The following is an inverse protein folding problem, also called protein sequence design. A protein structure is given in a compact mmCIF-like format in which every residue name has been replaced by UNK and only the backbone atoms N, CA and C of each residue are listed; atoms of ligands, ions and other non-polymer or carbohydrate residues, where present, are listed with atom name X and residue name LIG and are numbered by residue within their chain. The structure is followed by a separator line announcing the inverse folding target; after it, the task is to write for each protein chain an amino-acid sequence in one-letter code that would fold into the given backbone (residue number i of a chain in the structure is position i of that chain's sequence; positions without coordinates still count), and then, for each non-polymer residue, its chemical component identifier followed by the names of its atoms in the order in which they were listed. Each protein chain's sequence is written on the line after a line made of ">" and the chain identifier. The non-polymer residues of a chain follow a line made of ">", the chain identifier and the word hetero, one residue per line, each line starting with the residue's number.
data_IF_299434851262
#
_entry.id   IF_299434851262
#
_cell.length_a   1.000
_cell.length_b   1.000
_cell.length_c   1.000
_cell.angle_alpha   90.00
_cell.angle_beta   90.00
_cell.angle_gamma   90.00
#
_symmetry.space_group_name_H-M   'P 1'
#
loop_
_entity.id
_entity.type
_entity.pdbx_description
1 polymer ?
#
# COMPACT_ATOMS: atom_id res chain seq x y z
N UNK A 1 -2.28 -21.55 -7.00
CA UNK A 1 -1.51 -21.54 -5.84
C UNK A 1 -0.86 -19.57 -5.51
N UNK A 2 -2.12 -19.65 -4.74
CA UNK A 2 -2.52 -18.22 -3.71
C UNK A 2 -1.82 -17.31 -2.44
N UNK A 3 -0.81 -18.46 -1.93
CA UNK A 3 -0.39 -18.65 -0.75
C UNK A 3 0.94 -17.23 -0.30
N UNK A 4 1.19 -16.52 -1.64
CA UNK A 4 2.11 -15.96 -1.20
C UNK A 4 1.32 -14.49 -0.52
N UNK A 5 0.38 -13.92 -0.73
CA UNK A 5 -0.34 -12.94 -0.63
C UNK A 5 -0.60 -12.84 0.65
N UNK A 6 -1.56 -13.98 1.83
CA UNK A 6 -2.09 -14.05 2.95
C UNK A 6 -0.74 -14.07 3.88
N UNK A 7 0.29 -14.39 3.56
CA UNK A 7 1.84 -14.22 4.14
C UNK A 7 2.47 -12.63 4.75
N UNK A 8 1.79 -11.96 3.37
CA UNK A 8 2.35 -10.56 3.30
C UNK A 8 1.02 -9.90 4.25
N UNK A 9 -0.21 -10.32 4.41
CA UNK A 9 -1.28 -9.44 5.14
C UNK A 9 -1.03 -10.12 6.27
N UNK A 10 -0.29 -11.06 6.96
CA UNK A 10 -0.24 -11.31 8.25
C UNK A 10 0.94 -10.49 8.72
N UNK A 11 1.61 -9.67 8.00
CA UNK A 11 2.44 -8.44 9.10
C UNK A 11 1.16 -7.17 9.33
N UNK A 12 0.22 -7.46 8.65
CA UNK A 12 -0.91 -6.41 9.59
C UNK A 12 -0.65 -6.45 11.10
N UNK A 13 -1.12 -8.33 11.43
CA UNK A 13 -1.32 -8.29 12.73
C UNK A 13 -0.48 -7.48 13.82
N UNK A 14 1.00 -6.94 13.51
CA UNK A 14 1.64 -6.38 13.97
C UNK A 14 1.40 -4.92 14.35
N UNK A 15 0.66 -4.54 14.01
CA UNK A 15 -0.23 -3.15 13.81
C UNK A 15 -1.01 -3.15 15.22
N UNK A 16 -0.68 -1.98 15.87
CA UNK A 16 -1.83 -2.17 17.63
C UNK A 16 -2.99 -1.45 16.79
N UNK A 17 -4.18 -1.93 16.80
CA UNK A 17 -4.74 -1.41 17.11
C UNK A 17 -5.63 -0.12 17.63
N UNK A 18 -4.64 -0.30 18.66
CA UNK A 18 -4.71 1.16 19.91
C UNK A 18 -4.20 2.44 19.07
N UNK A 19 -3.12 2.29 18.26
CA UNK A 19 -2.63 3.75 17.81
C UNK A 19 -2.73 3.60 16.47
N UNK A 20 -3.53 2.82 15.73
CA UNK A 20 -4.33 3.22 14.30
C UNK A 20 -5.50 3.96 14.04
N UNK A 21 -5.12 5.08 14.24
CA UNK A 21 -6.76 5.50 14.20
C UNK A 21 -7.11 5.76 12.55
N UNK A 22 -8.38 6.14 12.16
CA UNK A 22 -8.92 6.41 11.24
C UNK A 22 -7.69 7.07 10.17
N UNK A 23 -7.97 8.88 10.83
CA UNK A 23 -6.76 9.53 10.06
C UNK A 23 -5.38 9.06 10.34
N UNK A 24 -4.66 8.13 11.10
CA UNK A 24 -3.23 7.91 10.91
C UNK A 24 -3.58 6.82 9.58
N UNK A 25 -4.88 6.23 9.81
CA UNK A 25 -4.46 5.02 7.89
C UNK A 25 -4.57 5.51 6.86
N UNK A 26 -5.49 6.77 7.00
CA UNK A 26 -6.04 7.68 6.20
C UNK A 26 -4.29 8.39 5.12
N UNK A 27 -3.68 8.93 6.51
CA UNK A 27 -2.32 9.97 6.60
C UNK A 27 -1.13 8.73 5.71
N UNK A 28 -1.27 7.63 6.20
CA UNK A 28 -0.28 6.22 5.90
C UNK A 28 -0.50 6.32 4.66
N UNK A 29 -1.95 5.69 4.27
CA UNK A 29 -2.62 5.52 2.98
C UNK A 29 -1.92 6.42 1.51
N UNK A 30 -2.49 7.38 1.47
CA UNK A 30 -2.23 8.67 1.09
C UNK A 30 -0.81 8.37 0.99
N UNK A 31 0.14 8.93 1.64
CA UNK A 31 1.80 8.91 1.85
C UNK A 31 1.66 7.94 1.04
N UNK A 32 1.75 6.75 1.47
CA UNK A 32 2.62 5.82 0.19
C UNK A 32 1.77 5.82 -1.27
N UNK A 33 0.74 6.16 -1.14
CA UNK A 33 0.40 6.60 -2.84
C UNK A 33 1.34 7.76 -3.40
N UNK A 34 1.81 8.46 -2.61
CA UNK A 34 1.95 9.56 -3.29
C UNK A 34 3.50 9.57 -3.21
N UNK A 35 4.12 8.90 -2.08
CA UNK A 35 5.11 7.76 -2.85
C UNK A 35 5.41 6.83 -3.49
N UNK A 36 4.25 6.62 -4.02
CA UNK A 36 4.63 5.26 -5.03
C UNK A 36 5.87 5.39 -6.21
N UNK A 37 6.48 6.64 -6.80
CA UNK A 37 6.91 6.86 -7.50
C UNK A 37 8.49 7.05 -7.33
N UNK A 38 8.44 8.03 -6.31
CA UNK A 38 9.80 8.51 -5.88
C UNK A 38 10.29 7.30 -4.62
N UNK A 39 9.79 6.61 -3.84
CA UNK A 39 9.92 5.47 -2.93
C UNK A 39 10.07 6.66 -1.29
N UNK A 40 10.04 6.12 -0.49
CA UNK A 40 9.41 6.44 0.75
C UNK A 40 10.87 7.06 1.30
N UNK A 41 10.79 8.28 1.70
CA UNK A 41 11.73 8.96 2.52
C UNK A 41 11.99 8.47 4.16
N UNK A 42 13.28 8.70 4.55
CA UNK A 42 13.18 8.50 5.95
C UNK A 42 11.89 9.08 6.87
N UNK A 43 11.89 10.38 6.98
CA UNK A 43 11.06 11.14 7.78
C UNK A 43 9.42 10.80 7.09
N UNK A 44 9.21 10.26 6.36
CA UNK A 44 7.99 9.16 5.89
C UNK A 44 7.54 7.44 6.87
N UNK A 45 9.07 7.36 6.80
CA UNK A 45 9.04 6.20 7.18
C UNK A 45 9.03 6.25 8.63
N UNK A 46 9.53 6.95 9.37
CA UNK A 46 9.36 7.51 10.69
C UNK A 46 8.08 7.97 11.06
N UNK A 47 7.18 8.68 10.29
CA UNK A 47 6.39 9.09 9.72
C UNK A 47 5.12 7.66 10.45
N UNK A 48 5.22 7.43 9.33
CA UNK A 48 4.12 6.02 9.42
C UNK A 48 4.74 4.67 10.62
N UNK A 49 5.85 5.00 11.04
CA UNK A 49 6.48 3.62 11.75
C UNK A 49 5.52 4.36 13.36
N UNK A 50 5.53 5.65 13.74
CA UNK A 50 5.01 6.36 15.05
C UNK A 50 3.37 6.31 14.71
N UNK A 51 2.57 6.82 13.81
CA UNK A 51 0.99 6.37 13.27
C UNK A 51 0.58 5.01 13.66
N UNK A 52 1.54 4.00 13.03
CA UNK A 52 1.37 2.66 12.60
C UNK A 52 1.19 2.09 14.40
N UNK A 53 2.14 2.72 15.54
CA UNK A 53 2.88 2.17 16.61
C UNK A 53 3.85 1.43 16.42
N UNK A 54 4.48 0.67 15.18
CA UNK A 54 5.20 0.02 15.19
C UNK A 54 6.24 -0.21 16.35
N UNK A 55 6.87 -1.53 16.55
CA UNK A 55 8.30 -1.45 17.48
C UNK A 55 9.53 -1.33 17.04
N UNK A 56 9.59 -1.79 15.64
CA UNK A 56 10.84 -1.20 15.06
C UNK A 56 10.89 -0.66 13.37
N UNK A 57 11.50 0.32 12.62
CA UNK A 57 11.71 0.73 11.79
C UNK A 57 11.80 -0.79 10.46
N UNK A 58 12.04 -1.84 10.98
CA UNK A 58 12.66 -2.86 9.86
C UNK A 58 11.35 -3.75 9.59
N UNK A 59 9.87 -3.08 10.91
CA UNK A 59 8.68 -3.34 10.18
C UNK A 59 8.19 -2.74 9.28
N UNK A 60 8.10 -1.54 9.04
CA UNK A 60 7.76 -0.36 8.21
C UNK A 60 7.45 -0.81 6.62
N UNK A 61 9.10 -1.09 6.04
CA UNK A 61 9.26 -1.46 4.57
C UNK A 61 8.08 -2.44 4.52
N UNK A 62 8.12 -4.07 5.24
CA UNK A 62 7.45 -4.90 5.36
C UNK A 62 5.90 -4.35 5.27
N UNK A 63 5.24 -3.58 5.79
CA UNK A 63 3.84 -3.17 6.19
C UNK A 63 3.36 -2.14 5.34
N UNK A 64 4.70 -1.47 4.54
CA UNK A 64 4.24 -0.34 3.55
C UNK A 64 4.14 -1.18 2.09
N UNK A 65 4.82 -2.17 1.59
CA UNK A 65 4.80 -2.90 0.54
C UNK A 65 3.37 -3.77 0.64
N UNK A 66 2.50 -4.12 1.65
CA UNK A 66 1.73 -5.04 1.92
C UNK A 66 0.27 -3.69 1.82
N UNK A 67 0.29 -2.63 2.13
CA UNK A 67 -0.59 -1.74 2.36
C UNK A 67 -0.53 -1.35 0.34
N UNK A 68 0.85 -1.26 0.05
CA UNK A 68 0.78 -1.00 -1.28
C UNK A 68 0.47 -1.92 -2.44
N UNK A 69 0.33 -3.14 -2.20
CA UNK A 69 0.05 -3.54 -3.04
C UNK A 69 -1.42 -3.74 -2.85
N UNK A 70 -1.94 -3.74 -0.99
CA UNK A 70 -3.67 -3.40 -1.60
C UNK A 70 -4.23 -2.26 -2.16
N UNK A 71 -3.55 -1.24 -2.13
CA UNK A 71 -3.99 -0.27 -3.27
C UNK A 71 -3.73 -0.31 -4.25
N UNK A 72 -2.66 -1.42 -5.13
CA UNK A 72 -2.85 -1.41 -6.68
C UNK A 72 -3.78 -2.38 -6.66
N UNK A 73 -4.16 -3.60 -5.79
CA UNK A 73 -5.52 -4.54 -6.15
C UNK A 73 -6.57 -3.90 -6.03
N UNK A 74 -6.88 -3.15 -5.65
CA UNK A 74 -8.41 -2.08 -5.01
C UNK A 74 -8.55 -1.17 -6.21
N UNK A 75 -7.45 -0.64 -6.92
CA UNK A 75 -7.70 0.18 -7.79
C UNK A 75 -7.64 -0.36 -9.63
N UNK A 76 -6.48 -1.23 -9.27
CA UNK A 76 -7.16 -2.35 -10.46
C UNK A 76 -8.08 -3.07 -10.69
N UNK A 77 -8.42 -3.53 -9.61
CA UNK A 77 -9.26 -4.77 -9.56
C UNK A 77 -10.65 -3.83 -8.95
N UNK A 78 -12.19 -4.08 -9.18
CA UNK A 78 -13.33 -3.83 -8.75
C UNK A 78 -13.86 -4.98 -7.72
N UNK A 79 -12.46 -4.40 -6.66
CA UNK A 79 -12.97 -5.22 -5.29
C UNK A 79 -14.15 -4.01 -4.62
N UNK A 80 -15.40 -4.88 -4.31
CA UNK A 80 -15.93 -4.62 -2.68
C UNK A 80 -15.50 -5.01 -1.91
N UNK A 81 -16.31 -3.92 -0.43
CA UNK A 81 -16.01 -4.24 0.45
C UNK A 81 -15.50 -5.95 1.08
N UNK A 82 -16.75 -6.55 0.75
CA UNK A 82 -16.62 -8.23 0.85
C UNK A 82 -15.65 -8.69 0.18
N UNK A 83 -14.89 -8.89 -0.84
CA UNK A 83 -14.09 -9.06 -1.34
C UNK A 83 -12.78 -8.60 -0.74
N UNK A 84 -12.54 -7.05 -0.63
CA UNK A 84 -11.50 -6.90 0.31
C UNK A 84 -11.56 -7.53 1.69
N UNK A 85 -12.24 -7.72 2.25
CA UNK A 85 -12.21 -8.39 3.93
C UNK A 85 -11.71 -9.50 3.80
N UNK A 86 -12.21 -10.44 2.64
CA UNK A 86 -11.77 -12.29 2.39
C UNK A 86 -9.71 -11.63 2.13
N UNK A 87 -9.61 -10.90 1.93
CA UNK A 87 -7.91 -10.58 1.70
C UNK A 87 -7.38 -10.57 2.95
N UNK A 88 -7.97 -10.30 3.89
CA UNK A 88 -7.15 -10.37 5.08
C UNK A 88 -6.92 -11.24 5.91
N UNK A 89 -6.57 -11.82 6.62
CA UNK A 89 -6.45 -12.96 7.57
C UNK A 89 -7.13 -12.71 8.50
N UNK A 90 -8.24 -14.18 9.05
CA UNK A 90 -8.87 -14.06 10.08
C UNK A 90 -8.43 -13.61 11.02
N UNK A 91 -7.07 -13.64 11.88
CA UNK A 91 -6.16 -13.18 12.94
C UNK A 91 -6.48 -11.63 13.21
N UNK A 92 -6.69 -10.75 12.20
CA UNK A 92 -6.63 -9.65 11.81
C UNK A 92 -7.90 -9.00 12.67
N UNK A 93 -8.15 -8.07 13.84
CA UNK A 93 -8.83 -7.52 14.30
C UNK A 93 -10.13 -6.90 13.22
N UNK A 94 -11.32 -7.25 13.69
CA UNK A 94 -12.91 -6.55 12.66
C UNK A 94 -12.60 -4.95 12.32
N UNK A 95 -12.38 -4.39 13.54
CA UNK A 95 -11.79 -2.98 13.54
C UNK A 95 -10.95 -2.81 12.78
N UNK A 96 -9.77 -3.12 12.84
CA UNK A 96 -8.64 -2.60 11.72
C UNK A 96 -9.37 -2.90 10.68
N UNK A 97 -9.51 -4.00 10.22
CA UNK A 97 -9.87 -4.48 8.79
C UNK A 97 -11.19 -3.58 8.51
N UNK A 98 -12.05 -3.39 9.36
CA UNK A 98 -13.24 -2.56 8.46
C UNK A 98 -12.85 -1.21 8.42
N UNK A 99 -11.95 -0.33 9.06
CA UNK A 99 -11.62 0.71 9.01
C UNK A 99 -9.87 1.06 7.72
N UNK A 100 -9.50 -0.39 7.81
CA UNK A 100 -8.30 -0.18 6.56
C UNK A 100 -9.45 -0.46 4.95
N UNK A 101 -10.53 -1.18 4.82
CA UNK A 101 -11.07 -1.37 4.20
C UNK A 101 -12.22 -0.16 3.86
N UNK A 102 -12.61 0.93 4.72
CA UNK A 102 -13.50 1.72 4.28
C UNK A 102 -13.01 2.75 3.89
N UNK A 103 -11.11 3.34 4.21
CA UNK A 103 -10.12 4.11 3.91
C UNK A 103 -10.02 4.04 2.78
N UNK A 104 -9.67 2.39 2.42
CA UNK A 104 -8.70 2.16 0.68
C UNK A 104 -10.52 2.18 -0.22
N UNK A 105 -11.33 1.90 0.06
CA UNK A 105 -12.47 2.36 -0.98
C UNK A 105 -12.93 3.83 -1.00
N UNK A 106 -12.91 4.54 0.27
CA UNK A 106 -13.16 6.37 0.36
C UNK A 106 -11.84 6.50 -0.93
N UNK A 107 -11.05 5.64 -0.99
CA UNK A 107 -9.57 6.75 -1.67
C UNK A 107 -9.70 6.59 -2.90
N UNK A 108 -10.39 5.11 -3.47
CA UNK A 108 -10.21 4.18 -4.24
C UNK A 108 -10.83 4.85 -5.81
N UNK A 109 -11.91 5.77 -6.03
CA UNK A 109 -11.99 6.70 -7.22
C UNK A 109 -10.76 8.17 -7.37
N UNK A 110 -10.70 8.37 -6.21
CA UNK A 110 -9.61 9.44 -6.54
C UNK A 110 -8.29 8.74 -6.98
N UNK A 111 -7.46 7.98 -6.75
CA UNK A 111 -6.36 6.93 -6.86
C UNK A 111 -7.01 6.72 -8.51
N UNK A 112 -8.13 6.21 -8.84
CA UNK A 112 -7.52 5.31 -10.64
C UNK A 112 -8.24 7.11 -10.62
N UNK A 113 -8.60 7.73 -10.68
CA UNK A 113 -8.76 8.95 -11.56
C UNK A 113 -7.13 10.05 -11.66
N UNK A 114 -6.61 9.64 -9.98
CA UNK A 114 -5.05 9.88 -9.96
C UNK A 114 -3.88 9.19 -11.61
N UNK A 115 -4.52 7.74 -11.61
CA UNK A 115 -3.45 7.24 -12.42
C UNK A 115 -4.06 7.77 -14.01
N UNK A 116 -5.37 7.66 -14.15
CA UNK A 116 -5.84 8.25 -15.50
C UNK A 116 -5.41 9.67 -15.95
N UNK A 117 -5.23 10.33 -15.02
CA UNK A 117 -4.63 11.54 -15.48
C UNK A 117 -3.51 11.51 -15.38
N UNK A 118 -2.41 11.17 -14.62
CA UNK A 118 -1.43 10.30 -15.10
C UNK A 118 -0.63 10.01 -16.17
N UNK A 119 -1.36 9.12 -16.60
CA UNK A 119 -2.02 8.39 -17.97
C UNK A 119 -2.11 9.34 -19.04
N UNK A 120 -2.98 10.35 -19.11
CA UNK A 120 -2.94 11.42 -19.97
C UNK A 120 -2.27 12.27 -20.43
N UNK A 121 -1.44 12.24 -18.95
CA UNK A 121 -0.58 13.58 -18.69
C UNK A 121 1.36 12.86 -19.09
N UNK A 122 1.07 11.75 -19.72
CA UNK A 122 2.44 11.33 -20.45
C UNK A 122 1.90 11.43 -22.09
N UNK A 123 2.72 12.64 -22.83
CA UNK A 123 2.03 12.80 -23.97
C UNK A 123 2.89 11.60 -24.97
N UNK A 124 2.00 11.08 -25.59
CA UNK A 124 2.49 9.47 -26.35
C UNK A 124 3.10 9.76 -27.53
N UNK A 125 4.55 10.47 -27.27
CA UNK A 125 5.40 10.65 -28.09
C UNK A 125 5.97 9.05 -28.24
N UNK A 126 6.08 8.28 -29.45
CA UNK A 126 6.63 7.66 -29.87
C UNK A 126 8.07 7.16 -29.25
N UNK A 127 8.70 7.20 -28.78
CA UNK A 127 9.76 6.59 -28.25
C UNK A 127 10.11 5.36 -27.22
N UNK A 128 10.33 4.52 -28.28
CA UNK A 128 10.74 3.37 -27.66
C UNK A 128 11.56 3.23 -26.60
N UNK A 129 10.77 3.03 -25.42
CA UNK A 129 11.73 2.35 -24.22
C UNK A 129 11.65 1.14 -23.94
N UNK A 130 12.45 -0.17 -24.68
CA UNK A 130 12.60 -1.01 -24.25
C UNK A 130 13.64 -0.38 -23.44
N UNK A 131 13.60 -0.88 -21.72
CA UNK A 131 14.48 -1.15 -20.81
C UNK A 131 13.81 -1.86 -19.48
N UNK A 132 13.74 -3.30 -19.74
CA UNK A 132 15.09 -4.34 -19.27
C UNK A 132 14.78 -4.13 -17.88
N UNK A 133 14.63 -4.56 -16.75
CA UNK A 133 14.67 -4.91 -15.59
C UNK A 133 16.22 -5.33 -15.70
N UNK A 134 17.61 -4.14 -15.18
CA UNK A 134 18.39 -4.45 -14.98
C UNK A 134 18.55 -4.68 -13.49
N UNK A 135 18.53 -6.03 -13.18
CA UNK A 135 18.91 -6.88 -11.85
C UNK A 135 20.10 -6.01 -11.32
N UNK A 136 20.73 -6.03 -10.37
CA UNK A 136 21.14 -5.35 -9.19
C UNK A 136 21.89 -6.71 -9.20
N UNK A 137 23.12 -6.60 -9.58
CA UNK A 137 24.58 -7.12 -9.51
C UNK A 137 25.67 -6.64 -8.99
N UNK A 138 26.09 -6.45 -7.99
CA UNK A 138 27.43 -6.24 -7.07
C UNK A 138 28.59 -6.61 -7.72
N UNK A 139 29.13 -7.05 -8.04
CA UNK A 139 30.43 -7.23 -8.17
C UNK A 139 31.86 -6.90 -8.81
N UNK A 140 32.84 -6.31 -8.02
CA UNK A 140 34.06 -6.33 -7.89
C UNK A 140 34.44 -5.14 -7.13
#
# INVERSE_FOLDING_TARGET
>A
MEGGNTTLYLRLHKLSVAAASEEAIDAVLTTLWRTRRTGLAPPDKSHIQSLLGLPSASQVDPVSACLRSLIRKCVNDDFVESDLSKLFPPDLPVSLQGLLVSVLLKHKNQWREDILREQHSIPRSSISYQRRWRQCNDYC
#
